data_IF_261387056418
#
_entry.id   IF_261387056418
#
_cell.length_a   1.000
_cell.length_b   1.000
_cell.length_c   1.000
_cell.angle_alpha   90.00
_cell.angle_beta   90.00
_cell.angle_gamma   90.00
#
_symmetry.space_group_name_H-M   'P 1'
#
loop_
_entity.id
_entity.type
_entity.pdbx_description
1 polymer ?
#
# COMPACT_ATOMS: atom_id res chain seq x y z
N UNK A 1 42.09 -5.96 -61.52
CA UNK A 1 43.39 -5.51 -60.51
C UNK A 1 42.74 -4.67 -59.57
N UNK A 2 42.20 -4.99 -58.97
CA UNK A 2 41.29 -3.62 -57.45
C UNK A 2 41.49 -4.43 -56.14
N UNK A 3 42.37 -4.40 -55.43
CA UNK A 3 42.83 -4.32 -54.00
C UNK A 3 41.70 -3.59 -52.96
N UNK A 4 40.88 -4.71 -52.32
CA UNK A 4 39.89 -3.84 -51.41
C UNK A 4 41.02 -3.84 -49.88
N UNK A 5 40.98 -2.57 -49.58
CA UNK A 5 41.95 -2.22 -48.13
C UNK A 5 40.73 -2.55 -47.23
N UNK A 6 40.63 -3.64 -46.49
CA UNK A 6 39.96 -3.43 -45.31
C UNK A 6 40.34 -3.57 -44.23
N UNK A 7 39.62 -1.88 -44.33
CA UNK A 7 39.99 -0.55 -42.65
C UNK A 7 39.31 -1.43 -41.50
N UNK A 8 40.60 -2.03 -40.62
CA UNK A 8 40.33 -2.46 -38.87
C UNK A 8 39.80 -1.49 -38.14
N UNK A 9 38.44 -0.91 -37.62
CA UNK A 9 38.19 0.38 -36.88
C UNK A 9 38.75 -0.41 -35.21
N UNK A 10 40.06 -0.55 -34.63
CA UNK A 10 40.50 -0.23 -33.31
C UNK A 10 39.28 0.45 -32.66
N UNK A 11 38.68 -0.27 -31.85
CA UNK A 11 37.94 0.42 -30.63
C UNK A 11 38.89 1.25 -29.56
N UNK A 12 39.55 1.88 -29.66
CA UNK A 12 39.93 2.68 -28.38
C UNK A 12 39.44 2.93 -27.48
N UNK A 13 39.26 2.24 -26.40
CA UNK A 13 38.67 3.48 -25.14
C UNK A 13 38.77 4.20 -24.76
N UNK A 14 38.65 5.15 -24.01
CA UNK A 14 38.78 6.34 -24.00
C UNK A 14 39.76 6.12 -22.72
N UNK A 15 40.72 6.82 -22.68
CA UNK A 15 42.08 6.64 -22.07
C UNK A 15 41.50 8.34 -21.19
N UNK A 16 40.78 7.66 -19.69
CA UNK A 16 40.37 8.69 -18.76
C UNK A 16 41.87 9.65 -18.43
N UNK A 17 41.36 10.77 -18.17
CA UNK A 17 42.71 11.70 -17.91
C UNK A 17 43.06 11.45 -16.55
N UNK A 18 44.74 11.95 -16.45
CA UNK A 18 45.41 11.96 -15.14
C UNK A 18 44.24 12.43 -14.28
N UNK A 19 43.62 13.72 -14.45
CA UNK A 19 42.55 14.45 -13.33
C UNK A 19 41.07 13.83 -13.13
N UNK A 20 40.61 12.84 -14.08
CA UNK A 20 39.46 12.18 -14.16
C UNK A 20 39.99 11.00 -12.78
N UNK A 21 41.10 10.32 -12.91
CA UNK A 21 41.64 9.21 -11.72
C UNK A 21 41.78 9.66 -10.91
N UNK A 22 42.28 10.67 -10.73
CA UNK A 22 42.40 11.85 -9.29
C UNK A 22 40.90 12.12 -8.36
N UNK A 23 40.18 12.40 -8.96
CA UNK A 23 38.78 12.81 -9.12
C UNK A 23 37.80 11.59 -9.08
N UNK A 24 38.61 10.28 -9.41
CA UNK A 24 37.85 9.17 -9.03
C UNK A 24 38.67 8.18 -7.72
N UNK A 25 39.29 9.18 -7.37
CA UNK A 25 40.12 8.68 -5.97
C UNK A 25 39.47 9.30 -4.66
N UNK A 26 38.94 10.46 -5.17
CA UNK A 26 38.08 11.36 -4.16
C UNK A 26 36.62 11.27 -3.66
N UNK A 27 35.99 10.25 -4.78
CA UNK A 27 34.48 10.26 -5.01
C UNK A 27 34.32 8.85 -5.87
N UNK A 28 34.73 7.65 -4.73
CA UNK A 28 34.65 6.64 -5.30
C UNK A 28 33.18 6.45 -6.26
N UNK A 29 33.03 5.95 -7.29
CA UNK A 29 32.11 5.52 -7.94
C UNK A 29 31.39 4.65 -7.47
N UNK A 30 29.55 4.35 -7.35
CA UNK A 30 29.42 3.52 -6.46
C UNK A 30 29.60 2.45 -7.01
N UNK A 31 29.61 1.16 -6.60
CA UNK A 31 30.59 -0.26 -6.93
C UNK A 31 28.90 -1.26 -6.80
N UNK A 32 28.17 -0.84 -6.11
CA UNK A 32 26.95 -1.72 -5.82
C UNK A 32 26.09 -1.02 -5.13
N UNK A 33 24.97 -1.43 -5.04
CA UNK A 33 23.67 -1.13 -4.55
C UNK A 33 23.82 -0.40 -3.28
N UNK A 34 23.91 -1.21 -2.09
CA UNK A 34 24.47 0.07 -0.81
C UNK A 34 25.23 0.79 -0.88
N UNK A 35 26.17 0.98 -1.69
CA UNK A 35 26.84 2.20 -2.22
C UNK A 35 26.34 3.32 -2.70
N UNK A 36 25.21 3.30 -3.66
CA UNK A 36 24.21 3.90 -4.51
C UNK A 36 23.06 4.18 -3.45
N UNK A 37 22.12 3.56 -2.24
CA UNK A 37 21.62 4.07 -1.80
C UNK A 37 22.27 5.06 -0.47
N UNK A 38 23.82 5.38 -0.15
CA UNK A 38 24.19 5.69 0.57
C UNK A 38 24.75 7.12 0.05
N UNK A 39 25.03 7.26 -1.42
CA UNK A 39 24.81 8.38 -2.21
C UNK A 39 23.79 9.10 -2.50
N UNK A 40 22.57 8.20 -2.62
CA UNK A 40 21.28 8.98 -2.65
C UNK A 40 20.54 9.37 -0.79
N UNK A 41 21.36 8.89 -0.43
CA UNK A 41 20.68 9.49 1.50
C UNK A 41 21.51 10.86 1.34
N UNK A 42 23.02 10.95 0.60
CA UNK A 42 23.87 11.97 1.00
C UNK A 42 22.64 13.21 -0.27
N UNK A 43 22.50 13.07 -1.12
CA UNK A 43 21.64 13.94 -1.90
C UNK A 43 20.70 14.24 -1.21
N UNK A 44 19.91 13.56 -0.64
CA UNK A 44 18.89 13.97 0.37
C UNK A 44 19.33 14.86 1.57
N UNK A 45 19.79 14.21 2.31
CA UNK A 45 20.61 15.51 3.15
C UNK A 45 20.89 16.48 2.62
N UNK A 46 21.39 16.88 1.42
CA UNK A 46 21.81 18.15 0.84
C UNK A 46 20.76 18.48 0.07
N UNK A 47 19.15 18.55 -0.20
CA UNK A 47 18.35 19.03 -0.35
C UNK A 47 18.03 18.82 -2.13
N UNK A 48 18.77 17.87 -2.43
CA UNK A 48 19.00 17.92 -4.20
C UNK A 48 17.67 16.85 -4.33
N UNK A 49 17.06 15.52 -3.50
CA UNK A 49 15.83 14.85 -3.41
C UNK A 49 14.99 15.04 -2.40
N UNK A 50 14.01 15.15 -2.69
CA UNK A 50 12.96 15.06 -1.29
C UNK A 50 12.35 13.99 -0.49
N UNK A 51 12.36 13.66 0.38
CA UNK A 51 12.37 12.17 1.15
C UNK A 51 10.99 11.62 0.54
N UNK A 52 10.23 11.63 -0.22
CA UNK A 52 9.43 11.23 -1.05
C UNK A 52 10.19 10.08 -2.23
N UNK A 53 10.44 11.11 -3.29
CA UNK A 53 11.64 10.77 -4.35
C UNK A 53 12.84 9.70 -3.75
N UNK A 54 13.10 9.63 -2.17
CA UNK A 54 14.64 8.71 -2.42
C UNK A 54 13.05 7.51 -1.86
N UNK A 55 12.34 7.67 -0.77
CA UNK A 55 11.36 6.20 -0.43
C UNK A 55 11.25 6.01 -1.71
N UNK A 56 10.70 6.59 -2.83
CA UNK A 56 10.21 5.70 -3.91
C UNK A 56 11.34 4.86 -4.79
N UNK A 57 12.51 5.38 -4.79
CA UNK A 57 14.02 5.16 -5.12
C UNK A 57 14.39 3.39 -4.76
N UNK A 58 13.72 3.94 -3.18
CA UNK A 58 14.15 2.25 -2.46
C UNK A 58 12.93 1.40 -2.35
N UNK A 59 11.56 1.93 -2.96
CA UNK A 59 10.82 1.38 -2.97
C UNK A 59 10.96 0.45 -4.15
N UNK A 60 11.32 1.02 -5.46
CA UNK A 60 12.13 -0.09 -6.68
C UNK A 60 13.01 -1.19 -6.64
N UNK A 61 13.96 -0.63 -5.60
CA UNK A 61 15.29 -1.76 -5.59
C UNK A 61 14.53 -2.62 -4.77
N UNK A 62 13.61 -2.85 -3.45
CA UNK A 62 12.96 -3.48 -2.77
C UNK A 62 12.00 -4.53 -3.47
N UNK A 63 10.94 -3.85 -4.94
CA UNK A 63 10.34 -4.51 -5.42
C UNK A 63 11.41 -5.39 -6.51
N UNK A 64 12.38 -5.35 -6.81
CA UNK A 64 13.66 -6.38 -7.56
C UNK A 64 13.59 -7.49 -6.72
N UNK A 65 13.57 -7.60 -5.53
CA UNK A 65 14.02 -8.40 -4.46
C UNK A 65 12.50 -9.37 -4.17
N UNK A 66 11.71 -8.98 -4.16
CA UNK A 66 10.41 -9.88 -3.63
C UNK A 66 9.45 -10.55 -4.86
N UNK A 67 8.86 -10.92 -4.41
CA UNK A 67 8.05 -12.42 -5.16
C UNK A 67 6.39 -11.93 -4.92
N UNK A 68 5.63 -12.61 -5.79
CA UNK A 68 4.39 -12.69 -5.42
C UNK A 68 3.71 -13.14 -4.54
N UNK A 69 4.47 -14.23 -3.83
CA UNK A 69 4.38 -14.73 -2.53
C UNK A 69 4.28 -13.61 -1.27
N UNK A 70 5.01 -12.72 -1.29
CA UNK A 70 5.59 -11.87 -0.50
C UNK A 70 4.54 -10.89 0.13
N UNK A 71 3.71 -10.19 -0.98
CA UNK A 71 2.56 -9.88 -0.68
C UNK A 71 1.44 -9.79 -1.41
N UNK A 72 1.23 -11.45 -1.83
CA UNK A 72 -0.07 -11.64 -2.45
C UNK A 72 -0.95 -11.65 -1.31
N UNK A 73 -2.49 -11.11 -1.29
CA UNK A 73 -3.99 -11.32 -0.86
C UNK A 73 -3.74 -12.94 -0.27
N UNK A 74 -3.45 -13.59 0.48
CA UNK A 74 -3.84 -15.38 0.53
C UNK A 74 -5.24 -15.90 0.36
N UNK A 75 -5.27 -16.90 0.07
CA UNK A 75 -6.29 -17.39 -0.21
C UNK A 75 -7.15 -17.01 0.30
N UNK A 76 -7.35 -17.63 1.74
CA UNK A 76 -8.14 -17.23 2.92
C UNK A 76 -8.94 -16.26 3.17
N UNK A 77 -8.03 -14.94 2.84
CA UNK A 77 -8.47 -14.11 2.83
C UNK A 77 -9.51 -13.31 1.25
N UNK A 78 -8.88 -13.71 0.28
CA UNK A 78 -9.85 -13.34 -0.91
C UNK A 78 -11.10 -13.65 -0.62
N UNK A 79 -11.94 -12.18 -1.24
CA UNK A 79 -13.14 -12.06 -1.37
C UNK A 79 -13.04 -12.47 -3.23
N UNK A 80 -14.50 -13.86 -3.23
CA UNK A 80 -14.40 -14.04 -4.79
C UNK A 80 -16.10 -14.39 -4.53
N UNK A 81 -16.31 -14.68 -5.85
CA UNK A 81 -17.64 -14.85 -5.83
C UNK A 81 -17.84 -16.46 -7.00
N UNK A 82 -19.36 -16.94 -6.19
CA UNK A 82 -19.29 -18.01 -6.36
C UNK A 82 -20.70 -18.17 -7.17
N UNK A 83 -20.22 -17.94 -8.79
CA UNK A 83 -21.26 -18.51 -10.13
C UNK A 83 -22.17 -19.04 -9.86
N UNK A 84 -21.43 -20.44 -9.27
CA UNK A 84 -22.61 -21.21 -8.97
C UNK A 84 -24.21 -21.33 -8.02
N UNK A 85 -23.67 -20.19 -7.38
CA UNK A 85 -25.25 -19.73 -6.51
C UNK A 85 -25.72 -18.21 -7.15
N UNK A 86 -26.78 -18.55 -6.88
CA UNK A 86 -28.03 -17.17 -7.29
C UNK A 86 -26.74 -15.58 -6.46
N UNK A 87 -27.29 -14.24 -8.39
CA UNK A 87 -26.21 -13.23 -8.07
C UNK A 87 -26.66 -12.68 -6.19
N UNK A 88 -27.92 -13.58 -5.91
CA UNK A 88 -28.59 -12.15 -4.54
C UNK A 88 -27.41 -12.75 -3.42
N UNK A 89 -26.94 -14.17 -3.53
CA UNK A 89 -26.08 -14.40 -2.36
C UNK A 89 -24.95 -13.58 -2.57
N UNK A 90 -24.26 -13.35 -3.81
CA UNK A 90 -22.69 -13.04 -3.73
C UNK A 90 -22.61 -11.55 -3.64
N UNK A 91 -24.27 -11.10 -4.16
CA UNK A 91 -23.89 -9.33 -4.29
C UNK A 91 -24.22 -8.73 -3.41
N UNK A 92 -24.22 -8.86 -2.05
CA UNK A 92 -23.70 -8.19 -0.52
C UNK A 92 -22.36 -7.93 -0.47
N UNK A 93 -21.90 -8.85 -0.46
CA UNK A 93 -20.32 -8.90 -0.71
C UNK A 93 -19.79 -7.92 -1.44
N UNK A 94 -20.01 -7.96 -2.39
CA UNK A 94 -19.58 -6.95 -3.87
C UNK A 94 -19.95 -5.46 -3.25
N UNK A 95 -20.91 -5.25 -2.82
CA UNK A 95 -21.15 -3.87 -2.63
C UNK A 95 -21.21 -3.66 -1.09
N UNK A 96 -20.50 -4.41 -0.39
CA UNK A 96 -19.70 -4.39 1.13
C UNK A 96 -18.11 -4.11 0.90
N UNK A 97 -17.95 -4.85 0.12
CA UNK A 97 -15.94 -4.45 -0.16
C UNK A 97 -15.65 -3.42 -1.19
N UNK A 98 -16.86 -2.82 -2.24
CA UNK A 98 -16.62 -2.24 -3.26
C UNK A 98 -15.20 -2.12 -3.77
N UNK A 99 -14.88 -3.49 -3.92
CA UNK A 99 -13.86 -3.92 -5.01
C UNK A 99 -13.98 -3.57 -6.45
N UNK A 100 -13.36 -3.28 -7.24
CA UNK A 100 -13.24 -3.21 -9.11
C UNK A 100 -13.64 -4.38 -9.73
N UNK A 101 -12.38 -5.57 -8.90
CA UNK A 101 -12.57 -6.71 -9.63
C UNK A 101 -12.66 -7.92 -8.48
N UNK A 102 -13.29 -8.74 -8.85
CA UNK A 102 -13.35 -10.22 -7.98
C UNK A 102 -13.38 -11.91 -8.88
N UNK A 103 -12.45 -12.22 -8.09
CA UNK A 103 -12.65 -13.48 -8.53
C UNK A 103 -13.36 -14.82 -8.89
N UNK A 104 -14.08 -14.86 -10.25
CA UNK A 104 -15.31 -15.94 -10.22
C UNK A 104 -14.76 -17.03 -9.87
N UNK A 105 -15.58 -18.08 -9.16
CA UNK A 105 -15.62 -19.19 -8.64
C UNK A 105 -16.83 -20.53 -8.88
N UNK A 106 -16.71 -21.43 -9.01
CA UNK A 106 -17.84 -22.53 -9.40
C UNK A 106 -17.25 -23.31 -8.35
N UNK A 107 -18.09 -23.32 -6.74
CA UNK A 107 -18.01 -24.43 -5.82
C UNK A 107 -16.84 -24.40 -5.29
N UNK A 108 -15.58 -25.02 -5.89
CA UNK A 108 -14.37 -24.76 -5.31
C UNK A 108 -13.07 -23.84 -5.16
N UNK A 109 -12.98 -23.01 -4.55
CA UNK A 109 -11.89 -21.84 -4.10
C UNK A 109 -10.49 -22.10 -5.67
N UNK A 110 -10.37 -23.00 -5.48
CA UNK A 110 -9.44 -23.86 -6.19
C UNK A 110 -9.57 -23.80 -7.91
N UNK A 111 -10.87 -23.93 -7.92
CA UNK A 111 -12.04 -23.47 -9.53
C UNK A 111 -12.32 -21.94 -9.96
N UNK A 112 -11.17 -21.45 -10.06
CA UNK A 112 -11.25 -19.61 -10.55
C UNK A 112 -11.75 -20.28 -12.12
N UNK A 113 -12.85 -19.33 -12.74
CA UNK A 113 -12.96 -19.59 -13.97
C UNK A 113 -13.25 -18.40 -14.83
N UNK A 114 -12.91 -17.05 -14.35
CA UNK A 114 -12.69 -15.73 -14.62
C UNK A 114 -12.29 -14.58 -13.42
N UNK A 115 -12.54 -13.54 -14.37
CA UNK A 115 -12.25 -11.81 -13.49
C UNK A 115 -13.65 -11.90 -13.54
N UNK A 116 -14.68 -11.31 -12.44
CA UNK A 116 -16.27 -10.30 -13.01
C UNK A 116 -15.15 -9.05 -12.21
N UNK A 117 -15.85 -7.95 -13.36
CA UNK A 117 -15.38 -6.51 -12.92
C UNK A 117 -16.63 -6.47 -12.34
N UNK A 118 -16.99 -5.53 -11.46
CA UNK A 118 -17.90 -4.84 -10.32
C UNK A 118 -18.99 -3.88 -11.56
N UNK A 119 -18.27 -2.84 -12.10
CA UNK A 119 -19.24 -2.13 -13.12
C UNK A 119 -19.96 -2.89 -14.18
N UNK A 120 -19.41 -4.41 -14.66
CA UNK A 120 -20.15 -4.87 -15.36
C UNK A 120 -21.72 -5.82 -14.94
N UNK A 121 -22.03 -5.27 -13.71
CA UNK A 121 -23.40 -5.45 -13.27
C UNK A 121 -24.06 -4.83 -12.99
N UNK A 122 -23.82 -3.18 -13.95
CA UNK A 122 -24.89 -2.62 -13.83
C UNK A 122 -25.69 -2.97 -15.00
N UNK A 123 -25.02 -4.40 -15.98
CA UNK A 123 -25.67 -4.93 -16.58
C UNK A 123 -27.12 -5.58 -16.46
N UNK A 124 -27.07 -6.27 -15.29
CA UNK A 124 -27.85 -6.85 -14.54
C UNK A 124 -29.18 -6.30 -14.04
N UNK A 125 -29.17 -4.55 -13.79
CA UNK A 125 -30.28 -4.32 -13.80
C UNK A 125 -30.86 -3.25 -15.16
N UNK A 126 -29.94 -3.71 -16.14
CA UNK A 126 -30.42 -2.90 -17.70
C UNK A 126 -30.58 -4.21 -18.57
N UNK A 127 -30.52 -5.31 -19.08
CA UNK A 127 -30.89 -6.06 -19.51
C UNK A 127 -31.99 -7.02 -18.99
N UNK A 128 -32.86 -7.72 -19.87
CA UNK A 128 -34.19 -9.09 -19.20
C UNK A 128 -33.50 -10.21 -19.01
N UNK A 129 -31.87 -10.12 -19.91
CA UNK A 129 -31.75 -11.38 -19.61
C UNK A 129 -29.89 -11.59 -19.46
N UNK A 130 -29.81 -11.54 -17.96
CA UNK A 130 -28.11 -11.32 -17.74
C UNK A 130 -27.73 -13.09 -17.65
N UNK A 131 -26.72 -13.19 -18.03
CA UNK A 131 -25.63 -14.19 -17.38
C UNK A 131 -24.34 -14.04 -17.00
N UNK A 132 -23.64 -13.96 -15.59
CA UNK A 132 -22.82 -13.69 -15.38
C UNK A 132 -21.26 -13.94 -15.90
N UNK A 133 -21.52 -15.59 -16.54
CA UNK A 133 -20.62 -16.00 -17.29
C UNK A 133 -20.01 -14.80 -18.52
N UNK A 134 -21.04 -14.90 -19.28
CA UNK A 134 -20.65 -13.65 -20.69
C UNK A 134 -20.25 -12.52 -20.36
N UNK A 135 -19.99 -12.01 -18.53
CA UNK A 135 -19.35 -10.66 -18.40
C UNK A 135 -17.86 -10.96 -17.62
N UNK A 136 -16.95 -12.78 -17.41
CA UNK A 136 -16.23 -12.70 -17.26
C UNK A 136 -15.16 -12.68 -17.91
N UNK A 137 -13.94 -12.09 -17.95
CA UNK A 137 -12.63 -12.00 -18.20
C UNK A 137 -12.10 -13.01 -17.84
N UNK A 138 -10.92 -13.81 -18.74
CA UNK A 138 -9.87 -14.56 -18.81
C UNK A 138 -9.17 -14.04 -17.22
N UNK A 139 -8.75 -15.49 -16.54
CA UNK A 139 -8.01 -15.18 -15.19
C UNK A 139 -6.46 -15.46 -15.76
N UNK A 140 -5.34 -14.86 -15.35
CA UNK A 140 -4.35 -14.87 -15.36
C UNK A 140 -3.92 -15.65 -14.17
N UNK A 141 -3.09 -16.48 -14.24
CA UNK A 141 -2.27 -17.72 -13.24
C UNK A 141 -1.20 -17.38 -13.38
N UNK A 142 -0.16 -17.04 -12.15
CA UNK A 142 0.94 -16.88 -11.88
C UNK A 142 1.85 -17.79 -10.92
N UNK A 143 2.77 -18.00 -10.94
CA UNK A 143 3.47 -18.84 -9.76
C UNK A 143 3.94 -17.63 -8.84
N UNK A 144 3.53 -18.50 -7.26
CA UNK A 144 4.22 -17.93 -5.91
C UNK A 144 5.85 -17.03 -6.31
N UNK A 145 6.09 -17.66 -6.67
CA UNK A 145 7.95 -17.22 -6.91
C UNK A 145 8.24 -16.30 -8.19
N UNK A 146 7.13 -15.71 -8.98
CA UNK A 146 7.34 -14.61 -9.57
C UNK A 146 7.34 -13.44 -8.82
N UNK A 147 8.74 -12.62 -9.91
CA UNK A 147 9.16 -11.44 -9.23
C UNK A 147 8.19 -10.36 -9.47
N UNK A 148 8.16 -9.43 -8.44
CA UNK A 148 7.32 -8.35 -8.73
C UNK A 148 7.92 -7.53 -9.95
N UNK A 149 9.35 -6.98 -10.40
CA UNK A 149 9.24 -6.27 -11.11
C UNK A 149 9.23 -6.59 -12.36
N UNK A 150 8.99 -7.91 -12.67
CA UNK A 150 8.68 -8.78 -13.85
C UNK A 150 7.11 -9.10 -13.92
N UNK A 151 6.42 -9.08 -13.17
CA UNK A 151 4.96 -9.22 -12.75
C UNK A 151 4.31 -7.76 -13.05
N UNK A 152 4.98 -6.76 -12.42
CA UNK A 152 4.48 -5.36 -12.91
C UNK A 152 4.52 -5.16 -14.50
N UNK A 153 5.74 -5.25 -15.07
CA UNK A 153 5.84 -5.37 -16.94
C UNK A 153 4.66 -5.98 -17.65
N UNK A 154 4.79 -7.42 -16.86
CA UNK A 154 3.73 -7.95 -17.63
C UNK A 154 2.27 -7.50 -17.65
N UNK A 155 1.63 -6.83 -16.11
CA UNK A 155 0.25 -6.18 -16.13
C UNK A 155 0.24 -4.65 -16.46
N UNK A 156 1.57 -4.25 -17.25
CA UNK A 156 0.84 -2.89 -17.80
C UNK A 156 1.06 -3.77 -19.41
N UNK A 157 1.92 -4.51 -19.44
CA UNK A 157 2.18 -4.89 -21.18
C UNK A 157 0.73 -5.60 -21.67
N UNK A 158 0.32 -5.89 -20.80
CA UNK A 158 -1.08 -6.86 -21.09
C UNK A 158 -2.43 -5.78 -20.70
N UNK A 159 -2.51 -4.97 -20.15
CA UNK A 159 -3.45 -3.89 -19.39
C UNK A 159 -4.55 -5.05 -18.70
N UNK A 160 -3.82 -5.67 -17.58
CA UNK A 160 -3.74 -6.52 -16.83
C UNK A 160 -3.91 -6.16 -15.29
N UNK A 161 -4.68 -5.97 -14.33
CA UNK A 161 -4.91 -5.19 -13.24
C UNK A 161 -4.61 -6.32 -11.69
N UNK A 162 -4.88 -7.71 -12.00
CA UNK A 162 -5.31 -8.86 -11.08
C UNK A 162 -4.55 -10.13 -11.71
N UNK A 163 -4.29 -10.94 -11.05
CA UNK A 163 -3.70 -12.70 -11.22
C UNK A 163 -3.93 -13.32 -10.16
N UNK A 164 -3.97 -14.43 -10.32
CA UNK A 164 -4.36 -15.50 -9.09
C UNK A 164 -2.59 -16.44 -9.22
N UNK A 165 -2.38 -16.15 -7.71
CA UNK A 165 -1.29 -16.56 -7.42
C UNK A 165 -1.70 -18.36 -7.24
N UNK A 166 -0.56 -19.26 -7.65
CA UNK A 166 -1.06 -20.66 -8.21
C UNK A 166 0.19 -21.03 -7.39
N UNK A 167 0.27 -22.34 -6.22
CA UNK A 167 1.55 -23.14 -5.69
C UNK A 167 2.24 -24.00 -6.88
N UNK A 168 2.98 -25.02 -6.16
CA UNK A 168 3.01 -25.62 -7.26
C UNK A 168 2.48 -27.15 -8.05
N UNK A 169 1.91 -27.02 -6.80
CA UNK A 169 0.13 -28.24 -7.30
C UNK A 169 -0.56 -27.78 -8.13
N UNK A 170 -0.74 -26.07 -8.34
CA UNK A 170 -1.26 -25.62 -9.19
C UNK A 170 -2.88 -25.19 -8.29
N UNK A 171 -2.25 -25.34 -6.87
CA UNK A 171 -3.27 -24.99 -6.08
C UNK A 171 -3.50 -23.41 -6.27
N UNK A 172 -4.64 -22.67 -5.92
CA UNK A 172 -4.54 -21.25 -5.35
C UNK A 172 -4.09 -20.85 -4.21
N UNK A 173 -2.98 -20.28 -4.22
CA UNK A 173 -2.60 -19.90 -3.20
C UNK A 173 -2.59 -18.50 -2.39
N UNK A 174 -3.68 -17.12 -3.95
CA UNK A 174 -3.81 -16.38 -3.04
C UNK A 174 -4.11 -15.03 -4.53
N UNK A 175 -4.45 -14.00 -4.72
CA UNK A 175 -3.92 -13.52 -5.33
C UNK A 175 -3.44 -12.16 -5.33
N UNK A 176 -3.25 -11.35 -6.28
CA UNK A 176 -2.06 -10.04 -6.34
C UNK A 176 -2.90 -9.43 -7.41
N UNK A 177 -2.63 -8.17 -7.53
CA UNK A 177 -3.15 -6.77 -8.13
C UNK A 177 -2.43 -6.19 -8.62
N UNK A 178 -2.40 -5.58 -9.82
CA UNK A 178 -1.07 -4.35 -9.99
C UNK A 178 -0.77 -3.00 -9.08
N UNK A 179 -2.23 -2.81 -8.13
CA UNK A 179 -1.87 -1.80 -7.35
C UNK A 179 -1.32 -2.49 -5.84
N UNK A 180 -1.16 -3.46 -5.79
CA UNK A 180 -0.10 -3.99 -4.67
C UNK A 180 1.22 -3.80 -4.98
N UNK A 181 1.06 -4.11 -5.89
CA UNK A 181 2.94 -3.95 -6.70
C UNK A 181 3.35 -2.56 -6.44
N UNK A 182 2.35 -1.27 -6.97
CA UNK A 182 2.46 0.35 -7.13
C UNK A 182 3.09 0.36 -5.98
N UNK A 183 2.07 -0.21 -4.55
CA UNK A 183 1.98 0.45 -3.27
C UNK A 183 3.37 -0.28 -2.65
N UNK A 184 4.17 -1.15 -2.98
CA UNK A 184 5.82 -1.52 -2.68
C UNK A 184 6.90 -0.37 -3.44
N UNK A 185 6.16 0.31 -4.19
CA UNK A 185 6.94 1.32 -4.98
C UNK A 185 7.11 2.84 -4.54
N UNK A 186 5.91 3.44 -3.88
CA UNK A 186 4.89 4.44 -3.95
C UNK A 186 4.80 4.73 -2.14
N UNK A 187 4.82 3.70 -1.58
CA UNK A 187 4.18 3.58 -0.09
C UNK A 187 2.95 3.45 -0.58
N UNK A 188 2.16 4.12 0.86
CA UNK A 188 0.87 4.26 0.89
C UNK A 188 0.87 4.92 0.09
N UNK A 189 -0.35 5.57 -1.08
CA UNK A 189 -0.19 6.23 -2.05
C UNK A 189 -0.99 7.38 -0.89
N UNK A 190 -0.40 8.54 -0.21
CA UNK A 190 -0.74 9.20 0.94
C UNK A 190 -1.62 9.86 -0.39
N UNK A 191 -2.80 9.93 0.34
CA UNK A 191 -4.13 10.76 0.02
C UNK A 191 -3.38 12.36 0.27
N UNK A 192 -4.45 13.16 -0.88
CA UNK A 192 -4.00 14.67 -1.01
C UNK A 192 -3.85 15.50 -0.19
N UNK A 193 -4.47 14.25 1.37
CA UNK A 193 -4.52 15.26 2.26
C UNK A 193 -3.23 15.19 3.59
N UNK A 194 -2.10 14.22 2.83
CA UNK A 194 -0.96 14.28 4.21
C UNK A 194 -0.35 15.01 4.34
N UNK A 195 0.02 15.28 5.72
CA UNK A 195 0.93 16.60 6.71
C UNK A 195 2.11 17.01 5.10
N UNK A 196 2.52 18.01 4.91
CA UNK A 196 3.49 19.15 4.97
C UNK A 196 4.07 19.30 5.67
N UNK A 197 4.98 19.02 6.58
CA UNK A 197 5.98 19.16 7.51
C UNK A 197 5.38 20.66 8.02
N UNK A 198 5.12 21.42 7.21
CA UNK A 198 4.59 22.96 7.64
C UNK A 198 3.06 22.82 7.85
N UNK A 199 2.36 21.84 7.81
CA UNK A 199 0.83 22.03 8.32
C UNK A 199 0.54 21.71 9.86
N UNK A 200 -0.77 22.11 10.30
CA UNK A 200 -1.03 21.58 11.66
C UNK A 200 -0.86 20.38 12.07
N UNK A 201 -0.58 20.01 13.33
CA UNK A 201 -0.20 19.00 14.04
C UNK A 201 -1.80 18.36 13.96
N UNK A 202 -3.40 18.69 14.51
CA UNK A 202 -4.25 18.59 14.49
C UNK A 202 -5.14 19.14 13.11
N UNK A 203 -5.70 17.94 12.15
CA UNK A 203 -6.46 18.47 11.06
C UNK A 203 -7.90 17.81 11.26
N UNK A 204 -8.95 19.03 11.25
CA UNK A 204 -10.26 18.56 11.28
C UNK A 204 -10.56 17.80 9.70
N UNK A 205 -11.04 16.70 9.73
CA UNK A 205 -11.71 16.28 8.15
C UNK A 205 -12.81 16.03 8.78
N UNK A 206 -13.61 15.05 7.92
CA UNK A 206 -14.75 15.15 7.35
C UNK A 206 -15.37 14.31 8.28
N UNK A 207 -16.89 14.53 8.64
CA UNK A 207 -17.53 14.14 10.13
C UNK A 207 -17.44 11.96 10.07
N UNK A 208 -16.88 11.64 11.14
CA UNK A 208 -16.70 10.14 10.94
C UNK A 208 -17.91 9.76 11.35
N UNK A 209 -18.10 8.26 11.62
CA UNK A 209 -19.43 7.55 11.89
C UNK A 209 -20.04 7.93 13.11
N UNK A 210 -19.48 8.52 14.09
CA UNK A 210 -19.77 8.87 14.87
C UNK A 210 -19.86 9.81 15.67
N UNK A 211 -19.30 11.03 14.56
CA UNK A 211 -19.09 12.73 15.02
C UNK A 211 -17.96 13.33 14.63
N UNK A 212 -17.75 13.95 15.35
CA UNK A 212 -16.25 14.81 14.70
C UNK A 212 -14.91 13.95 14.52
N UNK A 213 -14.03 14.08 13.36
CA UNK A 213 -12.96 13.32 13.45
C UNK A 213 -11.97 14.47 13.03
N UNK A 214 -10.51 14.05 13.25
CA UNK A 214 -9.61 14.58 13.49
C UNK A 214 -8.50 13.41 12.89
N UNK A 215 -7.64 14.19 12.00
CA UNK A 215 -6.31 13.38 11.80
C UNK A 215 -4.92 14.06 12.22
N UNK A 216 -4.32 13.38 13.22
CA UNK A 216 -3.58 13.78 14.03
C UNK A 216 -2.15 13.02 13.75
N UNK A 217 -1.01 14.35 14.11
CA UNK A 217 0.51 13.36 14.56
C UNK A 217 0.62 13.14 15.56
N UNK A 218 1.24 12.15 15.66
CA UNK A 218 1.82 10.81 17.01
C UNK A 218 2.41 11.53 17.75
N UNK A 219 3.57 12.17 17.17
CA UNK A 219 3.88 13.44 17.97
C UNK A 219 3.38 14.82 18.48
N UNK A 220 2.51 14.93 18.26
CA UNK A 220 1.40 16.05 19.01
C UNK A 220 1.00 15.29 20.25
N UNK A 221 1.76 17.07 21.05
CA UNK A 221 1.68 16.71 22.66
C UNK A 221 0.15 17.06 23.25
N UNK A 222 -0.09 16.36 23.98
CA UNK A 222 -1.37 15.58 24.69
C UNK A 222 -1.92 17.53 25.20
N UNK A 223 -1.07 18.22 25.86
CA UNK A 223 -1.13 19.12 26.56
C UNK A 223 -2.07 20.18 24.78
N UNK A 224 -1.17 20.46 23.57
CA UNK A 224 -1.94 20.86 22.43
C UNK A 224 -3.05 20.12 22.31
N UNK A 225 -3.43 18.99 22.17
CA UNK A 225 -4.54 18.50 21.32
C UNK A 225 -5.42 18.53 22.85
N UNK A 226 -4.73 18.69 23.73
CA UNK A 226 -6.67 18.95 24.85
C UNK A 226 -7.24 19.80 24.44
N UNK A 227 -6.06 21.29 24.35
CA UNK A 227 -6.59 22.66 24.12
C UNK A 227 -7.55 22.62 22.81
N UNK A 228 -6.91 22.07 21.61
CA UNK A 228 -7.60 22.23 20.47
C UNK A 228 -8.74 21.34 20.12
N UNK A 229 -9.26 20.03 20.74
CA UNK A 229 -10.24 18.93 20.93
C UNK A 229 -10.96 19.22 22.08
N UNK A 230 -10.66 20.28 23.04
CA UNK A 230 -11.21 20.66 24.13
C UNK A 230 -11.87 19.17 25.27
N UNK A 231 -10.31 18.49 25.09
CA UNK A 231 -10.42 17.00 26.38
C UNK A 231 -9.42 17.23 27.19
N UNK A 232 -9.06 15.84 28.21
CA UNK A 232 -8.28 16.18 29.48
C UNK A 232 -8.00 14.67 29.52
N UNK A 233 -6.85 14.44 28.29
CA UNK A 233 -6.61 13.00 28.34
C UNK A 233 -4.91 13.52 29.17
N UNK A 234 -4.60 12.44 30.28
CA UNK A 234 -3.58 12.83 30.91
C UNK A 234 -2.51 12.52 30.46
N UNK A 235 -1.73 13.72 31.05
CA UNK A 235 -0.30 13.65 30.23
C UNK A 235 0.94 13.20 31.30
N UNK A 236 0.49 13.18 32.50
CA UNK A 236 1.38 11.97 33.83
C UNK A 236 2.39 11.39 33.12
N UNK A 237 2.73 10.21 32.69
CA UNK A 237 3.40 9.32 32.02
C UNK A 237 3.81 9.25 30.61
N UNK A 238 3.14 10.16 29.65
CA UNK A 238 3.62 10.11 28.57
C UNK A 238 3.23 11.56 28.09
N UNK A 239 4.46 12.33 27.06
CA UNK A 239 4.06 13.43 26.56
C UNK A 239 3.41 13.66 25.28
N UNK A 240 2.97 12.45 24.13
CA UNK A 240 2.97 12.82 22.92
C UNK A 240 1.75 11.44 23.08
N UNK A 241 0.72 11.96 21.53
CA UNK A 241 -0.52 11.28 21.36
C UNK A 241 -0.39 9.71 21.36
N UNK A 242 1.05 9.91 19.97
CA UNK A 242 1.59 8.54 19.91
C UNK A 242 2.08 7.72 21.08
N UNK A 243 2.97 8.05 21.96
CA UNK A 243 3.20 7.67 23.38
C UNK A 243 1.77 7.23 24.11
N UNK A 244 0.21 7.93 24.37
CA UNK A 244 -0.32 7.65 24.72
C UNK A 244 -1.06 6.12 24.10
N UNK A 245 -1.28 6.23 23.30
CA UNK A 245 -1.53 5.29 22.06
C UNK A 245 -0.70 3.89 21.99
N UNK A 246 0.59 3.56 22.17
CA UNK A 246 1.49 2.38 22.33
C UNK A 246 1.36 2.55 23.84
N UNK A 247 1.33 3.42 24.95
CA UNK A 247 1.33 2.31 26.24
C UNK A 247 -0.50 2.19 26.37
N UNK A 248 -1.30 2.61 26.41
CA UNK A 248 -2.53 1.68 26.52
C UNK A 248 -3.31 0.65 24.92
N UNK A 249 -2.10 -0.05 24.19
CA UNK A 249 -2.01 -1.19 23.71
C UNK A 249 -1.56 -2.21 23.46
N UNK A 250 -0.24 -1.58 25.00
CA UNK A 250 0.23 -2.50 25.87
C UNK A 250 1.68 -3.19 25.04
N UNK A 251 1.87 -2.34 23.41
CA UNK A 251 2.35 -3.36 22.63
C UNK A 251 2.82 -2.03 21.42
N UNK A 252 3.76 -2.48 20.24
CA UNK A 252 3.87 -1.54 19.15
C UNK A 252 2.45 -1.49 18.33
N UNK A 253 1.79 -0.09 17.68
CA UNK A 253 0.38 -0.95 16.95
C UNK A 253 0.99 -0.98 15.73
N UNK A 254 0.05 -1.27 14.87
CA UNK A 254 -0.05 -1.64 13.52
C UNK A 254 -1.19 -0.74 13.13
N UNK A 255 -1.26 -0.32 11.51
CA UNK A 255 -2.31 0.44 10.96
C UNK A 255 -3.38 -0.43 10.92
N UNK A 256 -4.53 0.16 11.44
CA UNK A 256 -5.83 -0.83 11.22
C UNK A 256 -6.06 -0.98 12.84
N UNK A 257 -5.04 -0.75 14.11
CA UNK A 257 -5.51 -1.19 15.22
C UNK A 257 -6.49 0.01 15.92
N UNK A 258 -7.17 -0.45 16.61
CA UNK A 258 -8.11 0.73 16.91
C UNK A 258 -8.22 0.38 18.37
N UNK A 259 -8.70 1.71 19.39
CA UNK A 259 -8.93 1.85 20.76
C UNK A 259 -10.15 2.74 21.04
N UNK A 260 -10.79 2.72 22.54
CA UNK A 260 -11.55 3.92 22.89
C UNK A 260 -10.95 3.99 24.15
N UNK A 261 -11.12 5.71 24.29
CA UNK A 261 -10.24 6.16 25.60
C UNK A 261 -10.73 7.23 25.63
N UNK A 262 -11.67 7.42 27.10
CA UNK A 262 -12.56 8.76 27.28
C UNK A 262 -13.38 9.65 26.68
N UNK A 263 -14.05 8.97 25.52
CA UNK A 263 -14.95 9.19 24.71
C UNK A 263 -14.84 9.20 23.46
N UNK A 264 -13.21 9.16 23.28
CA UNK A 264 -12.53 9.36 21.68
C UNK A 264 -12.15 7.85 21.36
N UNK A 265 -12.35 7.71 20.25
CA UNK A 265 -11.48 6.66 19.50
C UNK A 265 -10.57 6.66 18.47
N UNK A 266 -9.78 6.00 18.71
CA UNK A 266 -8.45 6.38 17.96
C UNK A 266 -8.17 5.23 16.84
N UNK A 267 -7.81 5.65 16.16
CA UNK A 267 -7.52 4.10 14.51
C UNK A 267 -5.88 5.14 14.38
N UNK A 268 -5.51 3.91 14.20
CA UNK A 268 -4.10 4.17 13.84
C UNK A 268 -3.83 4.30 12.21
N UNK A 269 -3.62 5.00 11.73
CA UNK A 269 -3.69 5.00 9.99
C UNK A 269 -1.63 4.60 10.17
N UNK A 270 -0.95 5.09 10.12
CA UNK A 270 0.52 5.10 9.92
C UNK A 270 0.84 4.49 10.97
N UNK A 271 2.03 3.45 11.13
CA UNK A 271 2.93 2.96 12.11
C UNK A 271 4.19 2.66 11.21
N UNK A 272 5.11 2.16 12.22
CA UNK A 272 6.47 1.29 11.14
C UNK A 272 6.67 0.47 12.72
N UNK A 273 7.69 0.02 12.45
CA UNK A 273 8.52 -1.26 13.39
C UNK A 273 8.85 -0.15 14.78
N UNK A 274 8.85 0.78 15.01
CA UNK A 274 9.61 2.29 15.76
C UNK A 274 8.50 3.15 16.56
N UNK A 275 7.54 3.43 15.85
CA UNK A 275 6.79 4.57 16.45
C UNK A 275 5.42 4.47 15.21
N UNK A 276 4.22 5.51 15.95
CA UNK A 276 3.35 5.69 15.33
C UNK A 276 3.41 6.53 14.70
N UNK A 277 3.06 6.84 13.81
CA UNK A 277 3.08 8.44 12.62
C UNK A 277 1.80 9.52 12.50
N UNK A 278 0.76 8.60 12.34
CA UNK A 278 -0.25 9.58 12.20
C UNK A 278 -1.72 8.75 12.59
N UNK A 279 -2.73 9.21 13.40
CA UNK A 279 -4.10 8.79 14.26
C UNK A 279 -5.10 9.17 13.36
N UNK A 280 -6.23 8.63 13.37
CA UNK A 280 -7.38 8.96 13.28
C UNK A 280 -8.10 9.23 14.67
N UNK A 281 -8.85 10.40 14.94
CA UNK A 281 -9.06 10.28 16.29
C UNK A 281 -10.74 10.43 16.30
N UNK A 282 -11.81 10.33 16.91
CA UNK A 282 -13.23 10.35 16.45
C UNK A 282 -13.50 10.59 17.95
N UNK A 283 -14.70 11.59 18.00
CA UNK A 283 -15.27 11.84 19.05
C UNK A 283 -16.49 10.84 19.19
N UNK A 284 -16.35 10.41 19.88
CA UNK A 284 -17.93 9.29 20.48
C UNK A 284 -19.29 9.97 21.19
N UNK A 285 -20.26 9.44 20.46
CA UNK A 285 -21.64 10.11 21.21
C UNK A 285 -21.49 9.69 22.85
N UNK A 286 -22.13 10.61 23.33
CA UNK A 286 -22.50 10.62 24.96
C UNK A 286 -22.90 9.10 24.95
N UNK A 287 -22.21 7.93 26.21
CA UNK A 287 -22.73 6.85 26.55
C UNK A 287 -24.50 7.03 27.18
N UNK A 288 -25.52 6.41 26.58
CA UNK A 288 -26.65 6.38 26.68
C UNK A 288 -26.81 6.27 28.28
N UNK A 289 -27.37 7.20 29.21
CA UNK A 289 -27.27 7.76 30.60
C UNK A 289 -28.25 6.03 30.77
N UNK A 290 -27.99 5.63 31.73
CA UNK A 290 -28.01 4.26 32.44
C UNK A 290 -29.22 4.57 33.64
N UNK A 291 -30.76 4.75 32.89
CA UNK A 291 -31.66 4.66 34.19
C UNK A 291 -31.66 3.75 35.33
N UNK A 292 -30.84 4.12 36.11
CA UNK A 292 -30.99 3.50 37.50
C UNK A 292 -32.62 3.79 37.82
N UNK A 293 -33.74 3.05 37.53
CA UNK A 293 -34.82 2.66 37.76
C UNK A 293 -34.28 1.78 38.93
N UNK A 294 -33.99 2.17 40.39
CA UNK A 294 -34.62 1.24 41.35
C UNK A 294 -36.05 0.64 41.83
#
# INVERSE_FOLDING_TARGET
MQEHSSSVKTDAKPHRSLFERLTALISPEPENRSELLEVLHDAHERNLIDADALSMIEGVFQVSDLSARDIMIPRSQMDVIDISKPIDEWMPLVLETAHSRFPAIEGERDKVVGILLAKDLLRYYAEESFDVRDMLRPAIFIPESKRLNVLLRDFRANHNHMAIVVDEYSGVAGLITIEDVLEQIVGDIEDEYDFDEEEDNILSIREGQFGPRWRVKALTEIEQFNEELDTALPDDDVDTIGGLVAKHLGRMPHKGDTFEFQGLRFEVLRADARQIHVLTVEKLPPAPAQDDDA
#
